data_IF_120852931364
#
_entry.id   IF_120852931364
#
_cell.length_a   1.000
_cell.length_b   1.000
_cell.length_c   1.000
_cell.angle_alpha   90.00
_cell.angle_beta   90.00
_cell.angle_gamma   90.00
#
_symmetry.space_group_name_H-M   'P 1'
#
loop_
_entity.id
_entity.type
_entity.pdbx_description
1 polymer ?
#
# COMPACT_ATOMS: atom_id res chain seq x y z
N UNK A 1 -34.60 -3.32 29.39
CA UNK A 1 -35.12 -3.97 30.16
C UNK A 1 -35.06 -5.41 30.04
N UNK A 2 -34.18 -6.51 30.52
CA UNK A 2 -34.33 -7.76 29.85
C UNK A 2 -35.84 -8.51 30.17
N UNK A 3 -36.30 -9.68 29.50
CA UNK A 3 -37.52 -9.76 29.31
C UNK A 3 -37.89 -10.91 30.63
N UNK A 4 -38.71 -10.78 31.24
CA UNK A 4 -38.78 -11.72 32.75
C UNK A 4 -38.64 -10.77 33.99
N UNK A 5 -37.67 -10.10 33.60
CA UNK A 5 -36.82 -9.06 34.91
C UNK A 5 -37.90 -8.44 35.37
N UNK A 6 -38.03 -8.36 36.62
CA UNK A 6 -38.56 -7.47 37.35
C UNK A 6 -38.16 -6.55 38.02
N UNK A 7 -38.62 -5.22 37.55
CA UNK A 7 -37.71 -3.32 37.86
C UNK A 7 -38.90 -2.83 38.68
N UNK A 8 -38.73 -2.05 39.70
CA UNK A 8 -38.79 -0.98 40.55
C UNK A 8 -38.68 0.20 39.78
N UNK A 9 -39.94 1.02 39.30
CA UNK A 9 -39.54 2.41 38.75
C UNK A 9 -39.29 3.28 39.85
N UNK A 10 -38.57 4.52 39.23
CA UNK A 10 -38.67 5.78 40.57
C UNK A 10 -39.78 5.75 41.29
N UNK A 11 -41.01 5.44 41.02
CA UNK A 11 -42.63 5.63 41.56
C UNK A 11 -42.77 4.41 42.21
N UNK A 12 -41.93 3.39 42.63
CA UNK A 12 -42.12 2.45 43.06
C UNK A 12 -43.02 1.02 42.56
N UNK A 13 -43.25 1.53 41.39
CA UNK A 13 -44.28 0.21 40.81
C UNK A 13 -43.31 -1.19 39.67
N UNK A 14 -43.88 -2.08 40.36
CA UNK A 14 -43.36 -3.07 39.78
C UNK A 14 -43.39 -3.45 37.97
N UNK A 15 -42.69 -3.07 37.02
CA UNK A 15 -42.34 -3.22 35.99
C UNK A 15 -41.71 -5.02 35.39
N UNK A 16 -42.14 -5.58 34.28
CA UNK A 16 -41.76 -6.63 33.94
C UNK A 16 -41.25 -6.14 32.41
N UNK A 17 -39.77 -6.35 32.44
CA UNK A 17 -38.67 -6.11 30.85
C UNK A 17 -40.06 -6.62 30.04
N UNK A 18 -39.93 -6.34 29.23
CA UNK A 18 -40.77 -6.82 28.06
C UNK A 18 -39.15 -7.22 26.64
N UNK A 19 -38.31 -6.55 26.74
CA UNK A 19 -37.04 -6.49 26.20
C UNK A 19 -36.63 -7.91 25.91
N UNK A 20 -36.69 -9.19 24.63
CA UNK A 20 -36.08 -10.09 24.87
C UNK A 20 -34.62 -10.48 24.68
N UNK A 21 -33.60 -10.03 25.65
CA UNK A 21 -32.35 -10.31 25.57
C UNK A 21 -31.68 -11.61 25.23
N UNK A 22 -32.47 -12.78 24.99
CA UNK A 22 -32.04 -13.70 24.46
C UNK A 22 -31.27 -14.43 23.35
N UNK A 23 -31.42 -13.09 22.42
CA UNK A 23 -30.76 -12.90 20.88
C UNK A 23 -29.15 -11.86 21.14
N UNK A 24 -29.79 -11.23 22.00
CA UNK A 24 -28.92 -9.80 22.45
C UNK A 24 -27.48 -10.13 23.10
N UNK A 25 -27.75 -10.82 24.04
CA UNK A 25 -26.58 -11.23 24.68
C UNK A 25 -25.72 -12.67 24.58
N UNK A 26 -26.07 -13.19 23.08
CA UNK A 26 -25.99 -14.15 22.53
C UNK A 26 -24.12 -13.76 22.04
N UNK A 27 -23.05 -14.42 22.71
CA UNK A 27 -21.81 -14.24 22.63
C UNK A 27 -21.30 -14.89 21.34
N UNK A 28 -20.79 -14.17 20.18
CA UNK A 28 -20.56 -14.29 18.58
C UNK A 28 -19.12 -14.72 18.83
N UNK A 29 -18.94 -15.67 17.93
CA UNK A 29 -17.73 -15.91 17.29
C UNK A 29 -17.35 -15.51 15.89
N UNK A 30 -16.11 -15.14 16.10
CA UNK A 30 -15.29 -14.53 14.37
C UNK A 30 -13.91 -15.40 14.51
N UNK A 31 -14.16 -16.10 13.71
CA UNK A 31 -12.47 -17.38 13.14
C UNK A 31 -11.69 -16.43 12.37
N UNK A 32 -10.70 -16.10 12.49
CA UNK A 32 -9.62 -15.35 11.65
C UNK A 32 -9.01 -16.60 11.52
N UNK A 33 -8.69 -16.51 10.09
CA UNK A 33 -7.80 -17.43 9.41
C UNK A 33 -7.06 -16.62 8.43
N UNK A 34 -5.43 -16.06 9.08
CA UNK A 34 -4.37 -15.60 8.17
C UNK A 34 -4.05 -16.36 6.83
N UNK A 35 -3.59 -15.58 5.82
CA UNK A 35 -2.98 -16.48 4.61
C UNK A 35 -0.97 -15.67 4.66
N UNK A 36 -0.66 -16.49 3.98
CA UNK A 36 0.65 -16.14 3.54
C UNK A 36 0.86 -14.21 3.01
N UNK A 37 1.88 -13.94 2.77
CA UNK A 37 2.38 -12.20 2.07
C UNK A 37 1.17 -11.31 2.68
N UNK A 38 0.30 -11.66 3.85
CA UNK A 38 -0.83 -10.86 3.94
C UNK A 38 -0.91 -10.85 5.23
N UNK A 39 -1.83 -9.71 5.68
CA UNK A 39 -2.06 -9.87 7.23
C UNK A 39 -3.24 -9.03 7.07
N UNK A 40 -4.28 -9.74 8.01
CA UNK A 40 -5.72 -8.97 8.07
C UNK A 40 -5.48 -8.63 9.55
N UNK A 41 -6.16 -7.79 9.22
CA UNK A 41 -6.92 -7.06 10.86
C UNK A 41 -8.04 -6.90 10.75
N UNK A 42 -8.68 -7.11 12.36
CA UNK A 42 -10.32 -7.14 12.46
C UNK A 42 -10.13 -5.91 13.43
N UNK A 43 -10.88 -4.87 13.53
CA UNK A 43 -11.46 -3.96 14.16
C UNK A 43 -12.94 -3.97 14.72
N UNK A 44 -13.38 -3.21 15.51
CA UNK A 44 -15.06 -3.19 15.54
C UNK A 44 -15.25 -2.01 16.64
N UNK A 45 -16.58 -1.39 16.75
CA UNK A 45 -16.30 0.42 17.87
C UNK A 45 -16.53 0.06 18.74
N UNK A 46 -16.31 -1.58 19.41
CA UNK A 46 -15.99 -1.74 21.05
C UNK A 46 -14.85 -2.19 21.13
N UNK A 47 -14.36 -2.15 22.17
CA UNK A 47 -12.91 -2.18 22.54
C UNK A 47 -12.59 -4.02 22.67
N UNK A 48 -13.65 -4.74 23.16
CA UNK A 48 -13.72 -5.75 23.65
C UNK A 48 -14.04 -7.21 22.45
N UNK A 49 -13.00 -6.93 21.35
CA UNK A 49 -12.62 -8.14 21.03
C UNK A 49 -11.95 -9.24 21.75
N UNK A 50 -12.40 -10.22 23.18
CA UNK A 50 -11.41 -10.87 23.47
C UNK A 50 -11.52 -12.33 22.44
N UNK A 51 -9.59 -12.49 21.87
CA UNK A 51 -9.51 -13.29 21.52
C UNK A 51 -8.15 -14.39 21.98
N UNK A 52 -8.68 -15.57 21.59
CA UNK A 52 -7.95 -16.47 21.89
C UNK A 52 -7.28 -17.59 20.29
N UNK A 53 -6.65 -18.25 20.28
CA UNK A 53 -6.08 -19.27 19.36
C UNK A 53 -6.92 -20.80 19.79
N UNK A 54 -7.26 -20.86 18.89
CA UNK A 54 -7.97 -22.32 18.68
C UNK A 54 -7.05 -23.47 18.13
N UNK A 55 -7.85 -24.76 18.02
CA UNK A 55 -6.74 -25.91 18.02
C UNK A 55 -5.76 -26.00 16.66
N UNK A 56 -6.53 -25.50 15.75
CA UNK A 56 -5.62 -24.82 14.12
C UNK A 56 -4.86 -23.82 14.23
N UNK A 57 -4.44 -22.94 14.84
CA UNK A 57 -3.47 -22.18 15.10
C UNK A 57 -4.29 -20.67 14.62
N UNK A 58 -5.39 -21.09 14.26
CA UNK A 58 -6.48 -19.44 14.00
C UNK A 58 -6.62 -18.77 15.41
N UNK A 59 -7.11 -17.20 14.83
CA UNK A 59 -7.57 -16.86 15.90
C UNK A 59 -8.88 -16.79 16.17
N UNK A 60 -9.69 -16.90 17.21
CA UNK A 60 -10.91 -16.81 17.36
C UNK A 60 -11.20 -15.56 18.09
N UNK A 61 -11.76 -14.92 17.83
CA UNK A 61 -12.67 -13.58 17.85
C UNK A 61 -14.19 -13.73 19.34
N UNK A 62 -14.77 -13.25 19.94
CA UNK A 62 -15.46 -13.41 20.60
C UNK A 62 -16.06 -12.05 21.33
N UNK A 63 -17.47 -11.60 20.64
CA UNK A 63 -18.26 -10.16 21.08
C UNK A 63 -19.13 -10.86 21.77
N UNK A 64 -20.08 -10.01 22.37
CA UNK A 64 -21.50 -10.06 22.34
C UNK A 64 -22.84 -8.87 21.62
N UNK A 65 -21.94 -8.14 21.09
CA UNK A 65 -21.99 -6.81 20.42
C UNK A 65 -22.84 -7.23 18.87
N UNK A 66 -24.07 -6.57 18.34
CA UNK A 66 -24.29 -6.84 17.15
C UNK A 66 -23.61 -5.61 16.23
N UNK A 67 -22.09 -5.45 16.36
CA UNK A 67 -21.95 -4.19 15.39
C UNK A 67 -21.29 -4.78 13.89
N UNK A 68 -20.73 -3.33 13.40
CA UNK A 68 -20.38 -3.57 12.03
C UNK A 68 -18.11 -3.97 12.58
N UNK A 69 -18.06 -5.41 11.97
CA UNK A 69 -16.52 -5.53 11.95
C UNK A 69 -16.10 -4.61 10.96
N UNK A 70 -14.72 -4.35 11.07
CA UNK A 70 -14.08 -3.30 9.55
C UNK A 70 -12.79 -4.72 9.51
N UNK A 71 -12.56 -4.99 9.03
CA UNK A 71 -11.52 -5.93 7.98
C UNK A 71 -10.68 -5.15 7.43
N UNK A 72 -9.46 -5.14 7.71
CA UNK A 72 -8.66 -4.60 6.87
C UNK A 72 -7.34 -5.35 5.92
N UNK A 73 -6.78 -5.98 4.99
CA UNK A 73 -6.01 -6.62 4.54
C UNK A 73 -5.08 -5.75 4.14
N UNK A 74 -3.92 -6.24 4.01
CA UNK A 74 -2.60 -5.67 3.66
C UNK A 74 -1.51 -6.52 3.44
N UNK A 75 -0.93 -6.49 1.92
CA UNK A 75 0.03 -7.74 1.46
C UNK A 75 1.42 -7.18 1.93
N UNK A 76 1.97 -8.41 1.97
CA UNK A 76 3.34 -7.70 2.08
C UNK A 76 4.29 -6.79 0.64
N UNK A 77 5.37 -6.15 0.64
CA UNK A 77 5.73 -5.20 0.03
C UNK A 77 5.38 -5.73 -1.39
N UNK A 78 5.77 -7.00 -1.70
CA UNK A 78 6.16 -7.44 -2.96
C UNK A 78 4.91 -8.90 -3.63
N UNK A 79 4.08 -8.08 -2.97
CA UNK A 79 2.62 -9.02 -3.13
C UNK A 79 1.44 -8.08 -3.55
N UNK A 80 0.65 -8.41 -4.61
CA UNK A 80 -0.84 -7.68 -4.59
C UNK A 80 -2.03 -8.69 -3.12
N UNK A 81 -2.60 -7.72 -2.90
CA UNK A 81 -3.74 -8.31 -1.62
C UNK A 81 -4.63 -9.38 -2.26
N UNK A 82 -5.00 -10.84 -1.59
CA UNK A 82 -5.83 -11.19 -1.86
C UNK A 82 -7.34 -10.43 -1.69
N UNK A 83 -8.59 -11.27 -2.14
CA UNK A 83 -9.79 -10.64 -2.21
C UNK A 83 -10.14 -11.12 -0.23
N UNK A 84 -10.77 -9.96 0.30
CA UNK A 84 -11.38 -10.98 1.76
C UNK A 84 -12.49 -11.81 1.35
N UNK A 85 -12.54 -12.96 1.97
CA UNK A 85 -13.75 -13.59 2.18
C UNK A 85 -14.34 -13.59 3.51
N UNK A 86 -15.22 -13.98 3.58
CA UNK A 86 -16.33 -14.15 4.72
C UNK A 86 -17.23 -15.08 4.43
N UNK A 87 -17.01 -16.39 5.50
CA UNK A 87 -17.65 -17.92 5.22
C UNK A 87 -17.55 -18.15 4.15
N UNK A 88 -16.10 -18.00 3.21
CA UNK A 88 -15.82 -18.85 1.61
C UNK A 88 -16.15 -17.97 0.74
N UNK A 89 -17.36 -16.94 1.10
CA UNK A 89 -17.51 -16.07 -0.37
C UNK A 89 -16.38 -14.77 -0.29
N UNK A 90 -16.24 -14.12 -1.68
CA UNK A 90 -15.36 -13.23 -1.80
C UNK A 90 -15.92 -11.83 -1.74
N UNK A 91 -15.79 -11.30 -0.76
CA UNK A 91 -16.13 -9.74 -0.61
C UNK A 91 -15.79 -8.49 -1.86
N UNK A 92 -16.25 -7.38 -2.34
CA UNK A 92 -15.81 -6.33 -2.48
C UNK A 92 -15.18 -5.45 -2.34
N UNK A 93 -14.14 -4.92 -2.71
CA UNK A 93 -13.10 -4.27 -2.10
C UNK A 93 -13.32 -2.68 -2.25
N UNK A 94 -13.51 -2.40 -0.68
CA UNK A 94 -13.49 -1.01 -1.10
C UNK A 94 -12.23 0.00 -1.60
N UNK A 95 -11.30 -0.56 -1.62
CA UNK A 95 -9.78 0.13 -1.68
C UNK A 95 -9.57 0.23 -3.30
N UNK A 96 -8.75 1.19 -3.67
CA UNK A 96 -8.09 1.67 -5.36
C UNK A 96 -6.31 0.89 -4.94
N UNK A 97 -6.40 0.27 -4.25
CA UNK A 97 -4.93 0.06 -3.72
C UNK A 97 -4.41 -1.27 -3.93
N UNK A 98 -4.07 -1.72 -4.34
CA UNK A 98 -3.83 -3.38 -5.25
C UNK A 98 -3.39 -4.23 -3.83
N UNK A 99 -2.80 -3.21 -3.26
CA UNK A 99 -2.13 -3.93 -1.85
C UNK A 99 -2.87 -3.62 -0.50
N UNK A 100 -3.99 -3.63 -0.57
CA UNK A 100 -4.68 -3.40 0.17
C UNK A 100 -6.41 -3.66 -0.22
N UNK A 101 -6.54 -4.14 1.48
CA UNK A 101 -8.09 -4.62 0.78
C UNK A 101 -9.18 -3.64 2.12
N UNK A 102 -10.10 -3.49 1.76
CA UNK A 102 -10.80 -2.58 2.76
C UNK A 102 -12.64 -3.05 2.88
N UNK A 103 -13.36 -3.95 3.59
CA UNK A 103 -14.67 -3.79 4.08
C UNK A 103 -15.44 -4.00 5.27
N UNK A 104 -16.82 -3.88 5.41
CA UNK A 104 -16.90 -3.25 6.35
C UNK A 104 -18.37 -4.36 6.67
N UNK A 105 -17.93 -5.07 8.03
CA UNK A 105 -19.72 -6.31 7.64
C UNK A 105 -20.75 -6.76 8.58
N UNK A 106 -21.55 -6.67 9.12
CA UNK A 106 -22.23 -6.95 10.00
C UNK A 106 -21.79 -8.36 11.17
N UNK A 107 -21.36 -8.22 12.03
CA UNK A 107 -21.05 -9.38 12.88
C UNK A 107 -22.29 -10.86 13.41
N UNK A 108 -21.58 -11.66 12.50
CA UNK A 108 -22.61 -12.90 12.68
C UNK A 108 -21.99 -14.03 13.28
N UNK A 109 -22.77 -14.89 14.59
CA UNK A 109 -22.22 -15.96 14.94
C UNK A 109 -21.67 -16.65 14.09
N UNK A 110 -20.28 -17.33 14.37
CA UNK A 110 -19.72 -18.24 13.65
C UNK A 110 -19.37 -17.82 12.40
N UNK A 111 -19.17 -16.60 11.56
CA UNK A 111 -18.26 -15.70 10.97
C UNK A 111 -17.22 -16.12 11.07
N UNK A 112 -16.33 -16.97 9.65
CA UNK A 112 -15.18 -16.94 9.15
C UNK A 112 -14.76 -15.83 8.49
N UNK A 113 -13.63 -15.07 8.61
CA UNK A 113 -12.98 -14.27 7.87
C UNK A 113 -11.80 -14.73 7.49
N UNK A 114 -11.45 -14.44 6.47
CA UNK A 114 -10.44 -15.16 5.40
C UNK A 114 -9.99 -14.30 4.73
N UNK A 115 -8.75 -14.25 3.77
CA UNK A 115 -8.21 -13.99 2.35
C UNK A 115 -8.21 -15.05 1.07
N UNK A 116 -8.42 -14.58 -0.53
CA UNK A 116 -7.81 -15.70 -0.84
C UNK A 116 -6.25 -15.56 -1.07
N UNK A 117 -5.16 -15.99 -1.76
CA UNK A 117 -4.07 -16.25 -1.73
C UNK A 117 -3.25 -14.72 -2.01
N UNK A 118 -2.34 -14.25 -1.74
CA UNK A 118 -2.01 -12.94 -1.74
C UNK A 118 -0.99 -13.35 -3.53
N UNK A 119 -0.70 -12.27 -4.18
CA UNK A 119 -0.23 -12.65 -5.67
C UNK A 119 1.19 -11.95 -6.08
N UNK A 120 2.87 -12.91 -6.06
CA UNK A 120 3.36 -12.03 -6.04
C UNK A 120 3.48 -10.64 -7.05
N UNK A 121 3.64 -9.31 -6.92
CA UNK A 121 3.71 -8.89 -8.08
C UNK A 121 5.24 -8.84 -8.93
N UNK A 122 4.80 -8.95 -10.39
CA UNK A 122 5.88 -9.63 -11.36
C UNK A 122 6.75 -8.35 -11.66
N UNK A 123 8.30 -9.39 -11.40
CA UNK A 123 9.18 -8.75 -11.83
C UNK A 123 9.39 -8.85 -13.51
N UNK A 124 9.26 -7.43 -13.87
CA UNK A 124 9.69 -7.29 -15.26
C UNK A 124 11.58 -6.53 -15.46
N UNK A 125 11.74 -6.75 -16.47
CA UNK A 125 13.49 -6.26 -17.38
C UNK A 125 12.83 -4.63 -17.23
N UNK A 126 13.41 -3.74 -16.61
CA UNK A 126 13.84 -2.29 -17.23
C UNK A 126 14.15 -2.09 -18.39
N UNK A 127 13.94 -1.50 -19.07
CA UNK A 127 14.39 -1.34 -20.89
C UNK A 127 15.12 -0.26 -21.31
N UNK A 128 15.38 0.02 -22.03
CA UNK A 128 15.89 1.63 -22.68
C UNK A 128 14.78 2.41 -22.81
N UNK A 129 14.72 3.68 -22.39
CA UNK A 129 13.91 4.23 -22.66
C UNK A 129 14.79 5.92 -22.63
N UNK A 130 14.09 7.05 -23.34
CA UNK A 130 14.42 8.29 -24.15
C UNK A 130 13.26 9.36 -23.32
N UNK A 131 13.72 10.00 -22.56
CA UNK A 131 12.53 10.97 -21.64
C UNK A 131 13.47 12.64 -22.13
N UNK A 132 12.18 13.33 -22.39
CA UNK A 132 12.08 14.94 -22.40
C UNK A 132 11.61 15.45 -21.13
N UNK A 133 12.01 15.93 -20.04
CA UNK A 133 12.03 16.62 -19.31
C UNK A 133 11.62 17.79 -18.63
N UNK A 134 11.29 18.57 -17.90
CA UNK A 134 10.77 19.67 -17.31
C UNK A 134 11.21 20.48 -15.89
N UNK A 135 11.89 20.76 -15.49
CA UNK A 135 12.66 21.30 -14.40
C UNK A 135 11.42 21.95 -13.80
N UNK A 136 10.64 21.85 -12.46
CA UNK A 136 10.26 22.27 -11.10
C UNK A 136 10.17 24.08 -10.54
N UNK A 137 11.68 23.81 -10.54
CA UNK A 137 12.24 25.14 -9.70
C UNK A 137 11.53 25.24 -8.51
N UNK A 138 11.62 23.87 -8.06
CA UNK A 138 11.50 23.78 -6.46
C UNK A 138 12.77 22.42 -5.93
N UNK A 139 13.08 22.74 -4.94
CA UNK A 139 13.83 21.88 -3.98
C UNK A 139 12.50 20.77 -3.18
N UNK A 140 12.57 19.20 -3.85
CA UNK A 140 11.89 18.67 -3.29
C UNK A 140 12.67 17.92 -2.24
N UNK A 141 12.04 17.33 -1.10
CA UNK A 141 13.30 16.96 -0.16
C UNK A 141 14.37 17.55 -0.28
N UNK A 142 15.26 16.51 -0.29
CA UNK A 142 16.66 17.11 -0.46
C UNK A 142 17.56 17.11 -1.52
N UNK A 143 16.48 17.32 -3.10
CA UNK A 143 17.02 16.47 -4.21
C UNK A 143 16.03 17.91 -5.47
N UNK A 144 16.31 17.72 -6.10
CA UNK A 144 15.75 18.75 -7.70
C UNK A 144 14.75 17.61 -8.60
N UNK A 145 13.96 18.13 -8.64
CA UNK A 145 12.89 17.20 -9.54
C UNK A 145 12.73 18.20 -10.53
N UNK A 146 12.96 17.29 -12.19
CA UNK A 146 11.99 17.05 -13.07
C UNK A 146 11.01 16.66 -13.76
N UNK A 147 9.99 16.67 -14.20
CA UNK A 147 8.88 16.30 -14.60
C UNK A 147 9.16 15.86 -15.89
N UNK A 148 8.65 14.61 -16.06
CA UNK A 148 8.67 13.98 -17.95
C UNK A 148 7.54 14.78 -18.57
N UNK A 149 7.88 15.34 -19.45
CA UNK A 149 6.87 15.72 -20.70
C UNK A 149 6.51 15.04 -21.74
N UNK A 150 7.68 14.15 -21.97
CA UNK A 150 7.73 13.48 -23.42
C UNK A 150 8.33 11.83 -22.80
N UNK A 151 8.57 11.06 -23.46
CA UNK A 151 8.96 9.50 -23.29
C UNK A 151 8.89 8.63 -24.46
N UNK A 152 10.13 7.87 -25.03
CA UNK A 152 9.85 6.57 -25.66
C UNK A 152 10.54 5.65 -24.90
N UNK A 153 10.47 4.09 -25.30
CA UNK A 153 8.98 3.94 -25.54
C UNK A 153 8.33 4.48 -23.92
N UNK A 154 6.95 4.14 -23.91
CA UNK A 154 5.99 4.70 -23.01
C UNK A 154 6.42 3.80 -21.57
N UNK A 155 6.84 2.48 -21.70
CA UNK A 155 7.65 1.37 -20.94
C UNK A 155 8.46 1.53 -20.71
N UNK A 156 9.41 1.65 -19.42
CA UNK A 156 8.99 1.79 -17.89
C UNK A 156 8.13 3.38 -17.80
N UNK A 157 7.16 3.40 -17.16
CA UNK A 157 6.39 4.54 -17.23
C UNK A 157 7.29 5.45 -16.05
N UNK A 158 7.59 6.65 -16.89
CA UNK A 158 8.73 7.37 -16.05
C UNK A 158 8.00 8.93 -15.84
N UNK A 159 7.50 9.31 -15.00
CA UNK A 159 6.57 10.26 -14.36
C UNK A 159 7.52 11.79 -14.04
N UNK A 160 8.58 11.52 -13.46
CA UNK A 160 9.85 12.25 -12.94
C UNK A 160 10.83 11.57 -12.45
N UNK A 161 11.95 12.73 -13.12
CA UNK A 161 13.30 12.05 -12.29
C UNK A 161 13.61 13.17 -11.20
N UNK A 162 14.71 12.51 -10.09
CA UNK A 162 15.16 13.41 -9.15
C UNK A 162 16.39 13.36 -8.84
N UNK A 163 17.34 14.61 -8.60
CA UNK A 163 19.01 14.35 -8.51
C UNK A 163 18.99 14.73 -7.27
N UNK A 164 19.15 13.55 -5.98
CA UNK A 164 19.35 13.63 -4.67
C UNK A 164 20.74 13.87 -4.34
N UNK A 165 20.99 14.31 -3.36
CA UNK A 165 22.05 14.96 -2.62
C UNK A 165 21.76 14.61 -0.91
N UNK A 166 22.99 13.11 -0.78
CA UNK A 166 23.13 13.13 1.16
C UNK A 166 24.53 12.88 1.27
N UNK A 167 24.89 14.21 1.64
CA UNK A 167 26.49 14.26 2.11
C UNK A 167 27.28 14.26 1.15
N UNK A 168 28.24 13.48 0.78
CA UNK A 168 29.08 13.21 -0.39
C UNK A 168 28.35 12.51 -1.32
N UNK A 169 27.35 11.99 -1.21
CA UNK A 169 26.79 11.37 -2.80
C UNK A 169 25.82 11.82 -3.42
N UNK A 170 25.88 11.64 -4.45
CA UNK A 170 25.02 12.48 -5.36
C UNK A 170 23.86 10.65 -6.34
N UNK A 171 22.99 11.17 -5.92
CA UNK A 171 21.69 10.21 -6.22
C UNK A 171 21.36 10.84 -7.41
N UNK A 172 20.62 9.88 -8.09
CA UNK A 172 19.14 9.59 -9.58
C UNK A 172 18.33 8.71 -9.03
N UNK A 173 16.81 9.52 -9.21
CA UNK A 173 15.47 8.93 -8.60
C UNK A 173 14.93 8.96 -9.58
N UNK A 174 14.42 7.86 -10.22
CA UNK A 174 13.04 7.54 -11.41
C UNK A 174 11.80 7.52 -10.59
N UNK A 175 10.71 8.35 -10.62
CA UNK A 175 9.87 7.99 -9.93
C UNK A 175 8.51 7.01 -11.38
N UNK A 176 8.27 6.21 -10.77
CA UNK A 176 7.15 5.35 -11.58
C UNK A 176 5.97 5.18 -11.29
N UNK A 177 5.27 5.61 -12.55
CA UNK A 177 3.63 5.47 -12.54
C UNK A 177 2.64 3.94 -12.81
N UNK A 178 3.65 2.96 -12.54
CA UNK A 178 3.13 1.31 -12.47
C UNK A 178 3.23 0.85 -11.12
N UNK A 179 2.71 -0.19 -11.20
CA UNK A 179 2.53 -1.36 -10.28
C UNK A 179 3.59 -2.14 -10.45
N UNK A 180 4.03 -2.23 -11.31
CA UNK A 180 5.32 -3.73 -12.11
C UNK A 180 6.45 -3.22 -11.00
N UNK A 181 6.77 -4.39 -10.46
CA UNK A 181 8.41 -4.23 -10.19
C UNK A 181 9.64 -4.44 -10.98
N UNK A 182 10.43 -3.68 -11.02
CA UNK A 182 11.53 -3.52 -11.91
C UNK A 182 12.77 -4.37 -11.42
N UNK A 183 13.40 -5.66 -12.12
CA UNK A 183 14.35 -5.90 -12.08
C UNK A 183 15.86 -5.00 -12.10
N UNK A 184 16.77 -4.93 -11.04
CA UNK A 184 17.62 -3.78 -10.76
C UNK A 184 18.74 -4.04 -12.27
N UNK A 185 19.13 -3.47 -12.62
CA UNK A 185 20.09 -3.28 -14.06
C UNK A 185 21.04 -2.48 -13.52
N UNK A 186 21.89 -2.45 -14.82
CA UNK A 186 23.17 -1.40 -14.72
C UNK A 186 22.73 -0.68 -16.39
N UNK A 187 22.93 0.84 -16.09
CA UNK A 187 22.30 1.47 -16.75
C UNK A 187 23.53 2.43 -17.57
N UNK A 188 23.28 3.31 -18.94
CA UNK A 188 24.06 4.11 -19.20
C UNK A 188 23.27 5.19 -19.45
N UNK A 189 23.15 6.37 -18.69
CA UNK A 189 22.66 7.43 -18.68
C UNK A 189 23.27 8.93 -19.74
N UNK A 190 22.65 9.37 -20.46
CA UNK A 190 23.15 10.32 -21.62
C UNK A 190 22.12 11.36 -21.75
N UNK A 191 22.91 12.53 -21.60
CA UNK A 191 21.85 14.12 -21.82
C UNK A 191 21.91 14.11 -23.19
N UNK A 192 20.91 15.03 -23.67
CA UNK A 192 21.05 15.64 -24.78
C UNK A 192 22.63 16.72 -24.96
N UNK A 193 23.09 17.20 -24.19
CA UNK A 193 24.09 17.80 -23.86
C UNK A 193 25.30 16.80 -24.31
N UNK A 194 25.77 15.37 -23.93
CA UNK A 194 26.33 14.64 -24.55
C UNK A 194 27.12 14.23 -22.99
N UNK A 195 26.82 15.03 -21.66
CA UNK A 195 26.97 14.47 -20.33
C UNK A 195 26.82 12.78 -20.50
N UNK A 196 27.95 11.92 -20.28
CA UNK A 196 27.65 10.30 -20.06
C UNK A 196 27.64 10.30 -18.21
N UNK A 197 26.68 9.01 -17.71
CA UNK A 197 26.95 8.17 -16.96
C UNK A 197 26.88 6.69 -17.04
N UNK A 198 27.36 5.84 -16.05
CA UNK A 198 26.83 4.63 -15.90
C UNK A 198 26.77 4.17 -14.35
N UNK A 199 25.39 4.14 -13.74
CA UNK A 199 25.27 3.64 -12.83
C UNK A 199 24.16 1.84 -12.80
N UNK A 200 24.21 1.28 -11.24
CA UNK A 200 22.88 0.59 -11.18
C UNK A 200 22.32 0.87 -10.66
N UNK A 201 20.82 0.87 -11.21
CA UNK A 201 19.37 0.92 -10.70
C UNK A 201 19.05 -0.10 -10.21
N UNK A 202 18.58 0.14 -8.73
CA UNK A 202 18.04 -0.63 -7.75
C UNK A 202 16.52 -0.24 -7.57
N UNK A 203 15.54 -1.29 -7.53
CA UNK A 203 13.51 -1.29 -7.15
C UNK A 203 13.91 -1.03 -5.94
N UNK A 204 13.14 0.06 -5.93
CA UNK A 204 12.69 0.30 -4.06
C UNK A 204 11.15 0.98 -4.03
N UNK A 205 10.56 0.18 -2.97
CA UNK A 205 9.53 1.12 -2.89
C UNK A 205 9.40 1.77 -1.36
N UNK A 206 9.03 3.32 -1.77
CA UNK A 206 8.81 3.93 -0.79
C UNK A 206 7.30 4.40 -0.31
N UNK A 207 7.19 4.33 1.20
CA UNK A 207 5.80 4.79 0.84
C UNK A 207 4.96 6.38 0.87
N UNK A 208 6.32 7.25 0.64
CA UNK A 208 5.49 8.66 0.18
C UNK A 208 5.91 8.81 -1.06
N UNK A 209 6.75 8.05 -1.61
CA UNK A 209 7.24 8.44 -3.36
C UNK A 209 6.29 6.75 -4.50
N UNK A 210 6.28 5.71 -3.82
CA UNK A 210 5.55 5.65 -4.30
C UNK A 210 6.49 4.21 -5.04
N UNK A 211 6.83 3.90 -6.21
CA UNK A 211 7.30 3.47 -6.97
C UNK A 211 8.81 3.71 -7.66
N UNK A 212 9.37 3.00 -7.20
CA UNK A 212 11.15 4.15 -7.39
C UNK A 212 12.19 2.99 -8.20
N UNK A 213 13.35 3.42 -8.81
CA UNK A 213 14.69 3.09 -9.57
C UNK A 213 15.55 4.13 -9.11
N UNK A 214 16.54 3.85 -8.08
CA UNK A 214 17.42 4.65 -7.52
C UNK A 214 19.02 4.26 -7.62
N UNK A 215 19.50 5.25 -8.26
CA UNK A 215 21.09 5.27 -8.51
C UNK A 215 21.93 5.98 -7.98
N UNK A 216 23.53 5.65 -8.02
CA UNK A 216 24.31 6.57 -7.58
C UNK A 216 24.93 7.18 -9.37
N UNK A 217 24.83 8.78 -9.00
CA UNK A 217 25.44 9.41 -10.04
C UNK A 217 26.98 10.16 -9.85
N UNK A 218 27.65 10.63 -10.86
CA UNK A 218 28.33 11.49 -11.13
C UNK A 218 27.88 13.08 -10.63
N UNK A 219 29.05 13.65 -10.15
CA UNK A 219 28.84 15.35 -9.66
C UNK A 219 28.74 15.83 -11.23
N UNK A 220 28.70 15.77 -12.14
CA UNK A 220 28.54 15.97 -13.31
C UNK A 220 27.21 15.95 -13.70
N UNK A 221 26.37 15.14 -14.03
CA UNK A 221 25.15 14.45 -14.24
C UNK A 221 24.34 15.13 -12.95
N UNK A 222 24.79 15.00 -11.74
CA UNK A 222 23.75 15.93 -10.63
C UNK A 222 23.47 17.37 -11.12
N UNK A 223 25.09 18.06 -11.19
CA UNK A 223 25.09 19.71 -11.47
C UNK A 223 24.25 19.83 -12.18
N UNK A 224 24.38 19.33 -13.35
CA UNK A 224 23.48 19.43 -14.72
C UNK A 224 22.17 18.94 -14.33
N UNK A 225 21.61 18.21 -13.95
CA UNK A 225 20.15 18.02 -13.76
C UNK A 225 19.31 19.32 -12.54
N UNK A 226 20.19 19.47 -11.73
CA UNK A 226 19.69 20.39 -10.65
C UNK A 226 19.64 21.71 -10.88
N UNK A 227 20.75 22.39 -12.18
CA UNK A 227 20.54 23.48 -12.73
C UNK A 227 19.36 23.43 -13.60
N UNK A 228 18.95 22.42 -14.26
CA UNK A 228 17.92 22.56 -15.09
C UNK A 228 16.48 22.74 -14.07
N UNK A 229 16.36 21.67 -12.99
CA UNK A 229 15.83 21.83 -12.44
C UNK A 229 15.27 23.45 -12.05
N UNK A 230 16.20 23.91 -11.36
CA UNK A 230 16.50 25.45 -11.09
C UNK A 230 15.70 26.40 -11.87
N UNK A 231 16.33 26.30 -13.22
CA UNK A 231 16.05 27.18 -14.06
C UNK A 231 15.10 27.07 -14.99
N UNK A 232 14.26 25.73 -14.60
CA UNK A 232 13.31 25.66 -15.65
C UNK A 232 13.22 24.90 -16.54
N UNK A 233 14.37 24.53 -17.03
CA UNK A 233 14.78 24.26 -18.51
C UNK A 233 14.46 22.66 -18.89
N UNK A 234 14.14 22.81 -19.88
CA UNK A 234 14.16 21.54 -20.32
C UNK A 234 14.90 20.79 -20.68
N UNK A 235 15.53 19.04 -20.61
CA UNK A 235 16.21 18.15 -20.53
C UNK A 235 15.79 16.88 -21.68
N UNK A 236 16.76 16.10 -22.03
CA UNK A 236 16.91 15.05 -22.73
C UNK A 236 17.49 14.63 -22.04
N UNK A 237 16.90 13.34 -21.36
CA UNK A 237 17.62 12.00 -21.04
C UNK A 237 17.69 10.63 -21.52
N UNK A 238 18.75 10.12 -21.98
CA UNK A 238 18.35 8.80 -22.94
C UNK A 238 18.74 7.88 -21.42
N UNK A 239 18.04 6.89 -21.47
CA UNK A 239 18.77 5.80 -20.47
C UNK A 239 18.96 4.63 -21.52
N UNK A 240 19.84 3.86 -21.28
CA UNK A 240 20.25 2.27 -22.17
C UNK A 240 20.48 1.42 -20.82
N UNK A 241 20.20 0.11 -21.04
CA UNK A 241 20.57 -0.74 -20.34
C UNK A 241 21.78 -1.60 -20.73
N UNK A 242 22.77 -1.97 -19.41
CA UNK A 242 24.40 -1.81 -20.41
C UNK A 242 24.21 -3.39 -19.34
N UNK A 243 24.21 -4.37 -20.48
CA UNK A 243 24.66 -5.79 -20.20
C UNK A 243 24.38 -6.61 -18.26
#
# INVERSE_FOLDING_TARGET
MAKGKKFYTSEGELVTGTADLSQADARKTITLIQKEHQTITLTCNHPELSSQTDSDGNTVYATTYQDTLSINLKADTDYYAGKITINGEEQENSSTNPQLAYISAPISNGMIVSATDAAPIPTVPFTDVSLTMTGQGTQWLTGHMLMTTKQSPESPKIVGVGALENGSRKGLLFLLDEEKRYAGCKVELTTGTGISDTTELFYEKDDDLGVIMIGEISDALYSYLAEASATKAEVVLTIKVVG
#
